data_IF_683565064558
#
_entry.id   IF_683565064558
#
_cell.length_a   1.000
_cell.length_b   1.000
_cell.length_c   1.000
_cell.angle_alpha   90.00
_cell.angle_beta   90.00
_cell.angle_gamma   90.00
#
_symmetry.space_group_name_H-M   'P 1'
#
loop_
_entity.id
_entity.type
_entity.pdbx_description
1 polymer ?
#
# COMPACT_ATOMS: atom_id res chain seq x y z
N UNK A 1 -30.82 -3.40 -10.16
CA UNK A 1 -29.97 -3.07 -11.67
C UNK A 1 -30.14 -4.63 -12.46
N UNK A 2 -31.27 -4.90 -13.31
CA UNK A 2 -31.96 -6.15 -13.73
C UNK A 2 -30.80 -6.50 -15.61
N UNK A 3 -30.48 -5.15 -16.29
CA UNK A 3 -29.80 -5.21 -17.00
C UNK A 3 -27.79 -5.29 -17.35
N UNK A 4 -27.70 -5.37 -16.34
CA UNK A 4 -26.27 -5.39 -16.31
C UNK A 4 -25.58 -6.71 -17.07
N UNK A 5 -26.33 -7.99 -16.74
CA UNK A 5 -26.19 -8.86 -17.86
C UNK A 5 -26.02 -8.65 -18.94
N UNK A 6 -26.68 -7.60 -19.72
CA UNK A 6 -26.78 -7.16 -21.15
C UNK A 6 -25.84 -6.17 -21.55
N UNK A 7 -25.20 -5.97 -20.36
CA UNK A 7 -24.50 -4.89 -20.66
C UNK A 7 -22.55 -5.27 -20.46
N UNK A 8 -22.55 -6.61 -20.56
CA UNK A 8 -21.58 -7.33 -20.44
C UNK A 8 -20.83 -7.56 -18.82
N UNK A 9 -21.08 -7.03 -17.78
CA UNK A 9 -21.06 -7.10 -16.53
C UNK A 9 -21.12 -8.65 -16.01
N UNK A 10 -19.66 -8.80 -15.76
CA UNK A 10 -20.09 -10.38 -15.38
C UNK A 10 -20.16 -10.48 -13.80
N UNK A 11 -20.40 -11.26 -13.34
CA UNK A 11 -21.08 -11.34 -11.53
C UNK A 11 -18.89 -11.68 -11.30
N UNK A 12 -19.15 -10.86 -10.18
CA UNK A 12 -17.71 -11.33 -9.32
C UNK A 12 -16.68 -10.39 -9.44
N UNK A 13 -16.71 -9.29 -10.64
CA UNK A 13 -16.29 -8.46 -11.33
C UNK A 13 -15.98 -7.70 -9.54
N UNK A 14 -14.76 -7.08 -9.57
CA UNK A 14 -14.01 -5.86 -8.70
C UNK A 14 -14.82 -4.95 -8.77
N UNK A 15 -15.38 -4.04 -7.78
CA UNK A 15 -15.84 -2.47 -8.11
C UNK A 15 -14.91 -1.78 -8.44
N UNK A 16 -13.53 -1.75 -8.54
CA UNK A 16 -12.89 -1.37 -9.18
C UNK A 16 -11.37 -1.54 -9.48
N UNK A 17 -11.38 -1.51 -11.32
CA UNK A 17 -9.88 -1.57 -11.62
C UNK A 17 -9.41 -0.46 -12.37
N UNK A 18 -8.08 -0.31 -11.84
CA UNK A 18 -7.07 0.87 -12.15
C UNK A 18 -6.13 -0.18 -13.29
N UNK A 19 -5.96 0.11 -14.49
CA UNK A 19 -5.38 -0.21 -15.54
C UNK A 19 -4.33 0.35 -15.90
N UNK A 20 -3.96 1.16 -15.11
CA UNK A 20 -2.02 1.66 -15.34
C UNK A 20 -1.48 0.86 -14.55
N UNK A 21 -0.41 0.59 -15.45
CA UNK A 21 0.94 -0.54 -14.94
C UNK A 21 1.74 0.24 -14.00
N UNK A 22 2.08 -0.43 -12.87
CA UNK A 22 2.75 0.57 -11.87
C UNK A 22 3.57 -0.59 -11.66
N UNK A 23 4.89 -0.35 -11.31
CA UNK A 23 6.32 -1.37 -10.72
C UNK A 23 6.12 -2.64 -11.31
N UNK A 24 5.86 -3.92 -10.79
CA UNK A 24 5.45 -5.11 -11.99
C UNK A 24 4.22 -5.59 -11.70
N UNK A 25 3.27 -4.86 -11.36
CA UNK A 25 1.58 -5.05 -11.96
C UNK A 25 1.14 -4.31 -13.44
N UNK A 26 0.46 -5.21 -13.71
CA UNK A 26 0.11 -4.78 -15.05
C UNK A 26 -1.23 -3.82 -14.49
N UNK A 27 -1.67 -3.77 -13.31
CA UNK A 27 -2.83 -2.88 -12.65
C UNK A 27 -3.44 -3.40 -11.32
N UNK A 28 -4.25 -2.36 -10.64
CA UNK A 28 -4.58 -2.80 -9.42
C UNK A 28 -6.26 -3.23 -9.58
N UNK A 29 -6.66 -4.08 -9.00
CA UNK A 29 -8.32 -4.50 -8.61
C UNK A 29 -8.42 -4.01 -7.32
N UNK A 30 -9.51 -3.58 -7.02
CA UNK A 30 -10.46 -3.33 -5.21
C UNK A 30 -11.56 -3.48 -5.31
N UNK A 31 -12.06 -4.68 -4.78
CA UNK A 31 -12.99 -4.64 -4.29
C UNK A 31 -13.32 -4.44 -2.44
N UNK A 32 -14.87 -3.31 -2.29
CA UNK A 32 -15.01 -3.20 -0.95
C UNK A 32 -16.29 -3.82 -0.59
N UNK A 33 -16.10 -3.91 0.71
CA UNK A 33 -16.73 -4.64 1.70
C UNK A 33 -17.46 -3.32 2.47
N UNK A 34 -18.61 -4.10 2.99
CA UNK A 34 -19.40 -3.20 3.83
C UNK A 34 -18.24 -3.09 4.99
N UNK A 35 -18.17 -1.69 5.77
CA UNK A 35 -17.13 -0.95 6.78
C UNK A 35 -17.56 -2.30 8.15
N UNK A 36 -19.06 -3.01 8.19
CA UNK A 36 -19.19 -3.57 9.28
C UNK A 36 -18.47 -5.10 9.35
N UNK A 37 -17.79 -5.43 8.42
CA UNK A 37 -17.07 -6.58 8.24
C UNK A 37 -17.68 -7.60 8.04
N UNK A 38 -19.07 -7.90 7.78
CA UNK A 38 -19.82 -8.84 7.84
C UNK A 38 -19.62 -9.45 6.29
N UNK A 39 -18.98 -8.59 5.63
CA UNK A 39 -19.15 -9.36 4.33
C UNK A 39 -17.56 -10.27 3.69
N UNK A 40 -17.94 -11.48 3.42
CA UNK A 40 -16.62 -11.94 2.82
C UNK A 40 -16.92 -11.67 1.05
N UNK A 41 -15.89 -12.18 0.58
CA UNK A 41 -15.49 -12.03 -0.60
C UNK A 41 -16.59 -13.76 -1.36
N UNK A 42 -18.00 -13.48 -2.47
CA UNK A 42 -18.15 -14.33 -2.55
C UNK A 42 -16.83 -15.51 -3.49
N UNK A 43 -17.86 -17.21 -3.79
CA UNK A 43 -16.78 -17.70 -4.77
C UNK A 43 -16.34 -16.76 -5.93
N UNK A 44 -17.91 -16.40 -6.58
CA UNK A 44 -17.16 -15.52 -7.83
C UNK A 44 -16.29 -14.70 -7.97
N UNK A 45 -16.44 -14.04 -6.52
CA UNK A 45 -15.43 -12.80 -6.67
C UNK A 45 -13.83 -13.46 -6.20
N UNK A 46 -13.75 -14.51 -5.29
CA UNK A 46 -12.46 -14.87 -5.43
C UNK A 46 -11.80 -15.79 -7.09
N UNK A 47 -12.83 -16.35 -7.51
CA UNK A 47 -12.61 -16.68 -8.95
C UNK A 47 -11.47 -16.09 -9.89
N UNK A 48 -12.83 -14.61 -9.74
CA UNK A 48 -12.36 -13.54 -10.34
C UNK A 48 -10.94 -13.09 -10.29
N UNK A 49 -10.25 -12.63 -8.45
CA UNK A 49 -8.87 -12.11 -8.34
C UNK A 49 -8.02 -12.97 -8.81
N UNK A 50 -8.24 -14.69 -8.88
CA UNK A 50 -7.30 -15.44 -9.04
C UNK A 50 -6.80 -15.25 -10.33
N UNK A 51 -7.85 -15.19 -11.46
CA UNK A 51 -7.85 -14.70 -12.91
C UNK A 51 -6.79 -13.43 -13.32
N UNK A 52 -7.12 -12.29 -12.25
CA UNK A 52 -6.41 -10.58 -12.05
C UNK A 52 -4.87 -11.10 -11.85
N UNK A 53 -4.81 -11.55 -10.64
CA UNK A 53 -3.98 -12.68 -10.27
C UNK A 53 -2.72 -13.02 -10.88
N UNK A 54 -3.62 -14.07 -11.79
CA UNK A 54 -2.90 -14.75 -12.91
C UNK A 54 -2.13 -13.63 -14.15
N UNK A 55 -3.03 -13.07 -14.35
CA UNK A 55 -2.61 -11.86 -15.65
C UNK A 55 -1.57 -11.23 -15.11
N UNK A 56 -1.52 -10.97 -13.50
CA UNK A 56 -0.54 -10.15 -13.30
C UNK A 56 -0.85 -8.91 -12.59
N UNK A 57 -2.02 -8.42 -12.22
CA UNK A 57 -2.65 -7.45 -11.74
C UNK A 57 -2.30 -7.55 -9.70
N UNK A 58 -2.46 -6.43 -9.58
CA UNK A 58 -2.89 -6.25 -7.81
C UNK A 58 -4.07 -6.49 -7.39
N UNK A 59 -4.56 -7.31 -6.51
CA UNK A 59 -5.81 -7.43 -5.90
C UNK A 59 -5.80 -7.15 -4.63
N UNK A 60 -6.29 -6.50 -3.92
CA UNK A 60 -7.30 -5.73 -2.55
C UNK A 60 -8.41 -6.11 -2.25
N UNK A 61 -8.83 -6.41 -1.36
CA UNK A 61 -10.60 -6.33 -0.66
C UNK A 61 -10.18 -5.37 0.77
N UNK A 62 -11.22 -4.65 0.51
CA UNK A 62 -11.07 -3.94 1.68
C UNK A 62 -12.63 -3.28 2.58
N UNK A 63 -12.59 -3.14 3.67
CA UNK A 63 -14.00 -2.80 4.68
C UNK A 63 -13.70 -1.04 4.95
N UNK A 64 -12.13 -0.91 4.19
CA UNK A 64 -12.12 0.88 4.94
C UNK A 64 -11.83 1.43 3.79
N UNK A 65 -12.09 2.34 3.74
CA UNK A 65 -11.92 3.78 3.09
C UNK A 65 -10.84 4.52 3.18
N UNK A 66 -10.29 4.58 3.98
CA UNK A 66 -8.93 5.32 4.11
C UNK A 66 -7.48 4.38 3.90
N UNK A 67 -7.90 3.11 4.53
CA UNK A 67 -6.76 1.86 4.01
C UNK A 67 -6.68 1.85 2.38
N UNK A 68 -8.02 2.21 1.91
CA UNK A 68 -7.98 1.99 0.37
C UNK A 68 -7.40 3.09 -0.54
N UNK A 69 -7.47 4.39 -0.16
CA UNK A 69 -6.69 5.55 -0.15
C UNK A 69 -5.28 5.28 -0.35
N UNK A 70 -4.70 5.50 1.10
CA UNK A 70 -3.44 4.92 0.97
C UNK A 70 -2.84 3.91 0.12
N UNK A 71 -3.60 2.89 0.16
CA UNK A 71 -3.03 1.77 -0.93
C UNK A 71 -2.95 2.08 -2.48
N UNK A 72 -3.97 3.30 -2.82
CA UNK A 72 -4.26 3.40 -4.22
C UNK A 72 -2.83 4.07 -4.30
N UNK A 73 -2.71 5.42 -3.16
CA UNK A 73 -1.18 6.09 -3.25
C UNK A 73 -0.04 5.33 -3.18
N UNK A 74 -0.06 4.13 -2.36
CA UNK A 74 1.26 3.28 -2.25
C UNK A 74 1.54 2.80 -4.02
N UNK A 75 0.70 2.32 -4.63
CA UNK A 75 0.37 1.70 -5.69
C UNK A 75 0.90 2.32 -6.86
N UNK A 76 0.79 3.73 -7.07
CA UNK A 76 1.09 5.11 -7.81
C UNK A 76 2.36 5.51 -7.21
N UNK A 77 2.79 5.35 -6.33
CA UNK A 77 4.23 5.74 -5.47
C UNK A 77 5.51 4.62 -5.87
N UNK A 78 4.68 3.33 -6.81
CA UNK A 78 5.41 2.40 -6.99
C UNK A 78 6.81 2.38 -7.98
N UNK A 79 8.04 2.76 -7.87
CA UNK A 79 8.65 2.78 -9.54
C UNK A 79 8.58 1.77 -10.36
N UNK A 80 8.58 2.44 -11.32
CA UNK A 80 8.27 1.86 -12.82
C UNK A 80 9.49 1.19 -13.04
N UNK A 81 9.18 0.03 -13.39
CA UNK A 81 10.25 -0.82 -13.50
C UNK A 81 10.78 -0.75 -15.19
N UNK A 82 11.47 0.19 -15.95
CA UNK A 82 12.08 0.45 -16.78
C UNK A 82 12.36 -1.01 -17.15
N UNK A 83 11.25 -1.45 -18.40
CA UNK A 83 11.62 -3.09 -18.98
C UNK A 83 12.98 -2.18 -20.34
N UNK A 84 13.96 -2.79 -20.27
CA UNK A 84 14.82 -2.82 -21.18
C UNK A 84 14.26 -3.61 -22.37
N UNK A 85 13.51 -2.99 -23.23
CA UNK A 85 13.48 -4.14 -24.48
C UNK A 85 14.64 -3.85 -26.01
N UNK A 86 15.28 -5.17 -25.73
CA UNK A 86 16.34 -5.02 -26.66
C UNK A 86 15.63 -5.41 -27.80
N UNK A 87 15.31 -4.38 -29.06
CA UNK A 87 14.85 -4.65 -30.36
C UNK A 87 16.15 -4.82 -31.12
N UNK A 88 16.28 -5.77 -31.81
CA UNK A 88 17.46 -5.75 -32.88
C UNK A 88 18.85 -5.56 -32.93
N UNK A 89 19.45 -5.76 -31.40
CA UNK A 89 20.87 -5.49 -30.81
C UNK A 89 20.86 -3.96 -30.51
N UNK A 90 19.25 -3.32 -30.76
CA UNK A 90 19.79 -1.62 -30.22
C UNK A 90 19.04 -1.68 -28.84
N UNK A 91 19.46 -0.79 -27.82
CA UNK A 91 18.74 -0.53 -26.91
C UNK A 91 18.15 0.01 -27.04
N UNK A 92 16.80 0.08 -27.09
CA UNK A 92 15.52 1.46 -27.49
C UNK A 92 15.21 1.81 -25.33
N UNK A 93 15.94 2.45 -25.28
CA UNK A 93 15.18 3.30 -23.49
C UNK A 93 14.19 3.47 -23.65
N UNK A 94 12.65 2.93 -23.79
CA UNK A 94 11.02 3.88 -24.18
C UNK A 94 11.29 4.41 -22.24
N UNK A 95 11.00 5.88 -22.25
CA UNK A 95 11.34 6.53 -21.57
C UNK A 95 9.74 6.91 -20.99
N UNK A 96 9.38 5.77 -20.22
CA UNK A 96 7.78 6.10 -19.41
C UNK A 96 7.66 6.81 -18.67
N UNK A 97 6.72 7.93 -18.94
CA UNK A 97 6.75 9.38 -17.78
C UNK A 97 6.52 9.28 -16.46
N UNK A 98 7.29 10.03 -16.23
CA UNK A 98 7.34 10.44 -14.96
C UNK A 98 6.66 11.29 -14.27
N UNK A 99 5.35 10.79 -13.22
CA UNK A 99 4.86 12.09 -12.40
C UNK A 99 5.79 12.30 -10.88
N UNK A 100 6.02 13.68 -11.51
CA UNK A 100 7.00 14.20 -9.98
C UNK A 100 6.06 14.57 -9.16
N UNK A 101 5.65 13.70 -7.91
CA UNK A 101 5.38 14.09 -6.66
C UNK A 101 6.44 14.59 -5.43
N UNK A 102 6.27 15.45 -5.36
CA UNK A 102 7.46 15.87 -3.79
C UNK A 102 7.34 14.96 -3.00
N UNK A 103 8.21 14.40 -2.41
CA UNK A 103 8.43 13.83 -0.86
C UNK A 103 7.96 14.50 0.16
N UNK A 104 6.69 13.80 0.69
CA UNK A 104 6.88 13.73 1.73
C UNK A 104 6.17 12.66 3.25
N UNK A 105 6.85 12.18 4.13
CA UNK A 105 7.17 11.79 4.43
C UNK A 105 6.06 10.43 4.78
N UNK A 106 6.09 9.20 4.72
CA UNK A 106 4.90 8.12 5.35
C UNK A 106 5.69 7.01 5.00
N UNK A 107 6.58 6.79 6.34
CA UNK A 107 7.09 4.82 6.38
C UNK A 107 6.11 4.36 6.69
N UNK A 108 5.42 3.01 5.92
CA UNK A 108 5.32 1.79 6.18
C UNK A 108 4.79 1.06 7.31
N UNK A 109 3.46 0.62 7.23
CA UNK A 109 3.26 -0.49 8.22
C UNK A 109 2.90 -1.87 7.32
N UNK A 110 3.40 -2.46 7.15
CA UNK A 110 2.95 -3.90 6.04
C UNK A 110 3.25 -4.81 7.21
N UNK A 111 2.22 -5.71 7.34
CA UNK A 111 2.19 -6.86 8.50
C UNK A 111 0.65 -7.66 8.58
N UNK A 112 0.01 -7.75 7.35
CA UNK A 112 -1.04 -8.36 7.17
C UNK A 112 -1.59 -9.71 6.39
N UNK A 113 -0.39 -9.68 5.64
CA UNK A 113 -0.85 -10.85 4.69
C UNK A 113 0.17 -12.14 4.41
N UNK A 114 1.39 -11.84 5.35
CA UNK A 114 2.10 -13.29 5.53
C UNK A 114 1.83 -13.98 6.19
N UNK A 115 1.01 -14.20 7.20
CA UNK A 115 0.77 -15.11 8.02
C UNK A 115 -0.31 -15.78 8.11
N UNK A 116 -0.75 -16.31 6.33
CA UNK A 116 -2.19 -17.49 5.82
C UNK A 116 -1.88 -18.32 5.42
N UNK A 117 -0.39 -18.09 4.63
CA UNK A 117 0.18 -18.55 3.61
C UNK A 117 1.60 -19.32 4.19
N UNK A 118 1.74 -20.32 5.39
CA UNK A 118 2.34 -21.65 5.66
C UNK A 118 1.89 -22.34 4.99
N UNK A 119 2.61 -22.52 3.50
CA UNK A 119 2.84 -24.00 3.01
C UNK A 119 3.07 -25.01 3.72
N UNK A 120 2.30 -26.45 4.01
CA UNK A 120 3.02 -27.40 4.55
C UNK A 120 4.15 -27.82 3.75
N UNK A 121 5.32 -28.18 4.86
CA UNK A 121 6.18 -28.63 4.03
C UNK A 121 6.41 -30.24 4.14
N UNK A 122 6.38 -30.47 2.54
CA UNK A 122 6.68 -32.07 2.13
C UNK A 122 7.39 -31.99 2.90
N UNK A 123 7.22 -33.31 3.76
CA UNK A 123 8.38 -34.19 4.05
C UNK A 123 9.39 -34.87 3.31
N UNK A 124 10.70 -34.12 3.42
CA UNK A 124 12.04 -34.82 2.70
C UNK A 124 12.70 -35.40 3.71
N UNK A 125 12.87 -36.72 3.53
CA UNK A 125 13.35 -37.49 4.41
C UNK A 125 15.42 -36.78 4.52
N UNK A 126 15.52 -36.33 5.24
CA UNK A 126 17.39 -35.46 5.58
C UNK A 126 17.88 -37.06 6.23
N UNK A 127 18.60 -37.62 5.57
CA UNK A 127 19.39 -38.21 6.25
C UNK A 127 20.72 -37.48 6.98
N UNK A 128 20.55 -37.69 8.39
CA UNK A 128 21.48 -37.25 9.27
C UNK A 128 22.91 -37.64 9.18
N UNK A 129 23.82 -36.91 8.62
CA UNK A 129 25.57 -36.67 8.93
C UNK A 129 25.82 -35.66 10.22
N UNK A 130 26.15 -36.44 10.80
CA UNK A 130 27.08 -35.86 12.03
C UNK A 130 27.52 -34.28 11.55
N UNK A 131 27.17 -33.35 11.38
CA UNK A 131 28.13 -32.07 11.23
C UNK A 131 28.53 -31.31 12.48
N UNK A 132 29.97 -31.22 12.41
CA UNK A 132 30.44 -30.43 13.69
C UNK A 132 29.88 -29.16 13.56
N UNK A 133 29.40 -28.73 14.59
CA UNK A 133 28.61 -27.38 15.05
C UNK A 133 29.85 -26.44 14.88
N UNK A 134 29.57 -25.88 13.92
CA UNK A 134 30.26 -24.16 14.11
C UNK A 134 30.48 -23.24 14.96
N UNK A 135 31.48 -23.24 15.20
CA UNK A 135 31.82 -21.92 16.65
C UNK A 135 31.10 -20.83 16.52
N UNK A 136 30.94 -20.75 15.63
CA UNK A 136 30.28 -19.11 15.29
C UNK A 136 28.75 -19.18 15.86
N UNK A 137 28.47 -20.18 15.39
CA UNK A 137 26.50 -20.68 16.09
C UNK A 137 26.39 -20.76 17.57
N UNK A 138 27.68 -21.31 18.41
CA UNK A 138 27.52 -21.49 19.59
C UNK A 138 27.36 -19.65 20.22
N UNK A 139 28.38 -18.89 19.59
CA UNK A 139 28.39 -17.50 20.39
C UNK A 139 27.20 -16.67 20.26
N UNK A 140 26.36 -17.09 18.76
CA UNK A 140 25.03 -16.50 18.73
C UNK A 140 24.05 -16.56 19.71
N UNK A 141 23.96 -17.82 20.29
CA UNK A 141 23.31 -18.48 21.36
C UNK A 141 23.79 -18.15 22.54
N UNK A 142 24.51 -18.07 23.04
CA UNK A 142 24.91 -17.38 24.13
C UNK A 142 24.57 -15.73 24.05
N UNK A 143 24.60 -14.86 23.51
CA UNK A 143 24.48 -13.35 23.14
C UNK A 143 22.62 -13.35 23.72
N UNK A 144 21.86 -14.04 22.61
CA UNK A 144 20.25 -14.38 23.09
C UNK A 144 20.16 -14.63 24.26
N UNK A 145 20.69 -15.87 25.21
CA UNK A 145 20.31 -16.07 26.14
C UNK A 145 21.10 -14.63 27.29
N UNK A 146 21.46 -13.32 26.80
CA UNK A 146 21.95 -12.65 27.58
C UNK A 146 21.05 -11.54 27.61
N UNK A 147 20.49 -11.47 26.80
CA UNK A 147 19.38 -10.63 26.47
C UNK A 147 18.03 -10.69 27.12
N UNK A 148 17.55 -12.14 26.77
CA UNK A 148 16.64 -12.81 27.85
C UNK A 148 16.20 -12.30 29.09
N UNK A 149 17.93 -12.54 29.70
CA UNK A 149 17.79 -12.29 31.14
C UNK A 149 17.51 -10.75 31.62
N UNK A 150 18.33 -10.00 30.60
CA UNK A 150 18.45 -8.44 30.71
C UNK A 150 16.56 -7.90 30.80
N UNK A 151 15.95 -8.21 29.50
CA UNK A 151 14.18 -8.05 29.61
C UNK A 151 14.04 -8.88 30.63
N UNK A 152 14.22 -9.86 31.24
CA UNK A 152 13.49 -10.53 32.73
C UNK A 152 13.52 -9.91 33.67
N UNK A 153 14.90 -9.14 33.99
CA UNK A 153 15.17 -7.99 35.11
C UNK A 153 14.40 -6.42 34.71
N UNK A 154 14.49 -6.67 33.52
CA UNK A 154 13.84 -5.18 33.76
C UNK A 154 12.06 -5.06 33.49
N UNK A 155 11.27 -6.25 33.36
CA UNK A 155 10.27 -6.21 33.46
C UNK A 155 10.12 -6.63 34.80
N UNK A 156 11.02 -7.17 36.23
CA UNK A 156 10.81 -7.29 37.39
C UNK A 156 10.83 -5.29 37.52
N UNK A 157 11.99 -5.02 37.51
CA UNK A 157 11.63 -3.42 38.10
C UNK A 157 10.53 -2.61 37.72
N UNK A 158 9.57 -2.54 36.44
CA UNK A 158 8.44 -2.21 36.16
C UNK A 158 7.52 -2.65 37.00
N UNK A 159 7.42 -3.96 38.00
CA UNK A 159 6.44 -4.47 38.14
C UNK A 159 5.63 -4.02 40.16
N UNK A 160 6.90 -3.12 40.40
CA UNK A 160 6.95 -2.79 41.43
C UNK A 160 6.32 -1.10 41.86
N UNK A 161 5.09 -1.49 41.74
CA UNK A 161 4.01 -0.43 42.03
C UNK A 161 4.79 0.62 42.94
N UNK A 162 5.18 2.29 42.31
CA UNK A 162 5.76 3.65 42.98
C UNK A 162 4.01 3.81 43.51
N UNK A 163 4.41 4.13 44.77
CA UNK A 163 3.31 4.55 45.43
C UNK A 163 2.79 5.90 44.80
N UNK A 164 2.12 6.05 44.29
CA UNK A 164 1.19 7.35 43.60
C UNK A 164 1.14 8.53 44.39
N UNK A 165 2.53 8.93 44.11
CA UNK A 165 2.72 10.78 44.70
C UNK A 165 1.85 11.44 43.46
N UNK A 166 0.41 12.00 43.88
CA UNK A 166 -0.47 12.82 43.44
C UNK A 166 0.31 14.26 42.12
N UNK A 167 1.61 14.57 43.19
CA UNK A 167 2.65 15.24 42.22
C UNK A 167 2.77 15.23 41.02
N UNK A 168 3.15 13.91 40.54
CA UNK A 168 3.47 13.01 39.14
C UNK A 168 2.11 13.52 38.32
N UNK A 169 0.78 13.69 38.93
CA UNK A 169 -0.58 13.65 38.07
C UNK A 169 -0.29 14.67 37.36
N UNK A 170 -0.45 15.86 38.76
CA UNK A 170 -0.03 17.09 37.59
C UNK A 170 1.10 17.61 36.84
N UNK A 171 2.12 17.09 37.10
CA UNK A 171 3.20 17.18 36.13
C UNK A 171 2.65 16.64 34.68
N UNK A 172 1.97 15.45 34.59
CA UNK A 172 2.13 15.03 33.59
C UNK A 172 0.66 15.56 32.66
N UNK A 173 -0.04 16.29 33.44
CA UNK A 173 -0.98 16.56 32.95
C UNK A 173 -0.97 18.23 32.37
N UNK A 174 0.49 19.10 33.06
CA UNK A 174 1.03 20.19 32.52
C UNK A 174 1.70 19.99 31.57
N UNK A 175 2.69 18.73 31.09
CA UNK A 175 3.41 18.33 29.62
C UNK A 175 1.90 17.79 28.98
N UNK A 176 1.15 17.19 29.03
CA UNK A 176 0.05 17.18 28.02
C UNK A 176 -0.63 18.59 27.53
N UNK A 177 -1.07 19.22 28.49
CA UNK A 177 -1.77 20.49 27.92
C UNK A 177 -0.45 21.44 27.04
N UNK A 178 0.61 21.23 27.68
CA UNK A 178 1.78 21.94 26.96
C UNK A 178 2.02 21.66 25.47
N UNK A 179 1.93 20.25 25.14
CA UNK A 179 1.96 19.94 24.02
C UNK A 179 0.98 20.14 22.87
N UNK A 180 -0.64 20.02 23.62
CA UNK A 180 -1.59 20.11 22.91
C UNK A 180 -1.57 21.76 22.36
N UNK A 181 -1.02 22.81 23.22
CA UNK A 181 -0.89 24.14 22.54
C UNK A 181 0.09 24.30 21.47
N UNK A 182 1.02 23.33 21.97
CA UNK A 182 2.52 23.50 20.68
C UNK A 182 1.56 22.85 19.53
N UNK A 183 0.69 21.46 19.26
CA UNK A 183 0.51 21.21 18.02
C UNK A 183 -0.80 22.16 17.44
N UNK A 184 -1.42 22.85 18.09
CA UNK A 184 -2.62 24.01 18.42
C UNK A 184 -1.82 25.28 17.48
N UNK A 185 -0.67 25.43 17.75
CA UNK A 185 0.41 27.07 17.38
C UNK A 185 1.06 26.73 16.04
N UNK A 186 1.43 25.19 16.01
CA UNK A 186 1.81 24.82 14.58
C UNK A 186 0.86 24.46 13.27
N UNK A 187 -0.91 24.00 13.67
CA UNK A 187 -1.63 23.63 12.71
C UNK A 187 -1.90 25.27 12.46
N UNK A 188 -2.17 26.38 13.53
CA UNK A 188 -2.59 27.54 12.64
C UNK A 188 -1.52 28.07 12.06
N UNK A 189 0.16 27.88 12.33
CA UNK A 189 1.13 28.79 11.69
C UNK A 189 0.87 27.82 10.07
N UNK A 190 0.88 26.33 9.71
CA UNK A 190 0.55 25.75 8.45
C UNK A 190 -0.72 26.26 7.65
N UNK A 191 -1.45 27.14 8.37
CA UNK A 191 -2.63 27.36 7.39
C UNK A 191 -2.59 28.75 7.34
N UNK A 192 -1.57 30.02 8.33
CA UNK A 192 -0.93 31.20 7.55
C UNK A 192 0.09 31.07 6.24
N UNK A 193 0.60 30.12 6.58
CA UNK A 193 1.40 29.97 5.46
C UNK A 193 1.02 29.23 4.07
N UNK A 194 -0.07 28.44 4.21
CA UNK A 194 -0.58 27.93 3.06
C UNK A 194 -0.93 29.29 1.93
N UNK A 195 -0.43 29.10 1.06
CA UNK A 195 -0.34 30.34 -0.65
C UNK A 195 -1.71 29.71 -0.77
N UNK A 196 -2.41 30.52 -1.21
CA UNK A 196 -4.15 30.20 -1.86
C UNK A 196 -3.45 29.52 -3.30
N UNK A 197 -4.09 28.40 -3.52
CA UNK A 197 -4.20 27.39 -4.37
C UNK A 197 -4.21 28.25 -5.48
N UNK A 198 -3.35 28.64 -6.83
CA UNK A 198 -4.14 29.45 -7.71
C UNK A 198 -5.14 28.87 -8.57
N UNK A 199 -6.31 29.76 -8.37
CA UNK A 199 -7.34 29.39 -8.96
C UNK A 199 -6.89 28.96 -10.35
N UNK A 200 -7.52 27.67 -10.71
CA UNK A 200 -7.57 27.20 -11.99
C UNK A 200 -8.79 27.87 -13.10
N UNK A 201 -8.28 28.61 -13.59
CA UNK A 201 -8.95 29.28 -14.59
C UNK A 201 -9.11 28.47 -15.86
N UNK A 202 -9.97 27.53 -16.10
CA UNK A 202 -10.05 26.35 -17.11
C UNK A 202 -9.69 27.35 -18.93
N UNK A 203 -8.91 26.77 -19.42
CA UNK A 203 -8.53 27.95 -20.51
C UNK A 203 -9.63 27.24 -22.07
N UNK A 204 -10.51 27.94 -21.79
CA UNK A 204 -11.11 27.93 -23.30
C UNK A 204 -10.45 27.75 -24.45
N UNK A 205 -10.55 26.09 -24.77
CA UNK A 205 -9.77 25.91 -26.02
C UNK A 205 -10.88 26.13 -27.23
N UNK A 206 -11.25 27.07 -27.64
CA UNK A 206 -11.93 27.65 -28.94
C UNK A 206 -11.09 26.36 -30.03
N UNK A 207 -11.61 24.85 -29.92
CA UNK A 207 -11.48 23.97 -31.15
C UNK A 207 -12.16 24.87 -32.11
N UNK A 208 -11.54 25.46 -32.75
CA UNK A 208 -12.06 25.99 -34.60
C UNK A 208 -12.17 24.43 -35.88
N UNK A 209 -13.16 23.77 -35.65
CA UNK A 209 -13.05 22.68 -36.68
C UNK A 209 -13.42 23.60 -38.05
N UNK A 210 -12.21 23.91 -38.37
CA UNK A 210 -12.00 23.79 -40.13
C UNK A 210 -12.73 22.50 -40.78
N UNK A 211 -13.91 22.56 -41.03
CA UNK A 211 -14.85 21.43 -41.75
C UNK A 211 -14.29 21.25 -42.82
N UNK A 212 -13.61 19.93 -43.27
CA UNK A 212 -13.01 20.03 -44.31
C UNK A 212 -13.94 18.80 -45.07
N UNK A 213 -15.03 19.86 -46.16
CA UNK A 213 -16.30 19.51 -46.88
C UNK A 213 -15.70 18.53 -47.79
N UNK A 214 -14.90 18.49 -48.14
CA UNK A 214 -14.25 17.61 -49.47
C UNK A 214 -14.17 16.50 -49.87
N UNK A 215 -14.58 15.91 -48.99
CA UNK A 215 -13.96 14.11 -49.19
C UNK A 215 -15.55 13.03 -49.42
N UNK A 216 -17.17 13.81 -49.84
CA UNK A 216 -18.36 13.25 -49.89
C UNK A 216 -18.94 12.19 -51.55
N UNK A 217 -17.90 12.82 -52.27
CA UNK A 217 -18.13 12.68 -53.82
C UNK A 217 -16.79 11.45 -55.00
N UNK A 218 -17.34 10.20 -53.94
CA UNK A 218 -16.76 9.35 -54.75
C UNK A 218 -17.03 7.71 -54.44
N UNK A 219 -18.41 7.53 -53.99
CA UNK A 219 -18.98 6.57 -53.48
C UNK A 219 -20.71 6.55 -53.98
N UNK A 220 -20.99 6.46 -56.03
CA UNK A 220 -21.41 5.69 -56.18
C UNK A 220 -21.15 4.91 -56.62
#
# INVERSE_FOLDING_TARGET
RCDAWKKGYKGGQPDIIIENPMGKYKGFAIEFKSPKGTGGASEKQVLWFHKLMKIGYMVMVSDDLVKTCIRINEYFALKKVAKKVTVNNTQCAVRLYRPRFSSDKTQLNLRYLTSRMEDKPEQTQVVTSEKKKDPKRVAAGKRLAAISKIAKERKKKLAEPEESSSNNIIAYVGVAIALISLVLAFNQHQRETKKPEPKYIPETVEVTRKADESRLDSLE
#
